data_IF_667285524954
#
_entry.id   IF_667285524954
#
_cell.length_a   1.000
_cell.length_b   1.000
_cell.length_c   1.000
_cell.angle_alpha   90.00
_cell.angle_beta   90.00
_cell.angle_gamma   90.00
#
_symmetry.space_group_name_H-M   'P 1'
#
loop_
_entity.id
_entity.type
_entity.pdbx_description
1 polymer ?
#
# COMPACT_ATOMS: atom_id res chain seq x y z
N UNK A 1 -7.64 -6.88 -0.45
CA UNK A 1 -8.49 -8.29 -0.20
C UNK A 1 -7.20 -9.17 -1.15
N UNK A 2 -7.19 -9.76 -2.81
CA UNK A 2 -6.66 -10.92 -3.21
C UNK A 2 -5.21 -10.68 -2.59
N UNK A 3 -4.24 -10.40 -2.30
CA UNK A 3 -2.86 -10.22 -1.81
C UNK A 3 -3.08 -11.00 -0.71
N UNK A 4 -4.21 -11.08 0.35
CA UNK A 4 -4.21 -11.44 1.45
C UNK A 4 -4.67 -12.88 1.29
N UNK A 5 -5.01 -13.00 0.30
CA UNK A 5 -5.55 -14.60 -0.17
C UNK A 5 -4.52 -15.52 -0.18
N UNK A 6 -4.62 -16.84 0.70
CA UNK A 6 -3.97 -17.98 0.61
C UNK A 6 -3.99 -18.43 -0.50
N UNK A 7 -2.45 -18.77 -1.15
CA UNK A 7 -2.42 -18.84 -2.89
C UNK A 7 -2.70 -18.39 -3.73
N UNK A 8 -3.29 -17.28 -3.88
CA UNK A 8 -3.59 -16.12 -5.01
C UNK A 8 -2.21 -15.91 -5.13
N UNK A 9 -1.74 -16.22 -6.40
CA UNK A 9 -0.44 -15.93 -7.11
C UNK A 9 -0.92 -14.31 -7.88
N UNK A 10 -0.14 -13.46 -7.64
CA UNK A 10 -0.22 -11.96 -8.43
C UNK A 10 0.38 -11.96 -9.80
N UNK A 11 -0.49 -12.12 -10.51
CA UNK A 11 -0.24 -11.96 -11.92
C UNK A 11 -0.78 -11.53 -12.91
N UNK A 12 -1.02 -10.89 -14.12
CA UNK A 12 -1.72 -10.40 -14.87
C UNK A 12 -2.58 -10.71 -14.95
N UNK A 13 -2.50 -12.16 -15.35
CA UNK A 13 -3.90 -12.98 -16.28
C UNK A 13 -4.49 -13.28 -14.81
N UNK A 14 -3.71 -13.71 -13.69
CA UNK A 14 -4.69 -13.92 -12.65
C UNK A 14 -5.62 -12.48 -11.93
N UNK A 15 -5.21 -11.29 -11.87
CA UNK A 15 -5.65 -9.86 -12.05
C UNK A 15 -7.02 -10.19 -12.80
N UNK A 16 -6.81 -9.96 -14.35
CA UNK A 16 -7.67 -9.85 -15.24
C UNK A 16 -9.16 -11.18 -15.14
N UNK A 17 -8.33 -12.32 -14.57
CA UNK A 17 -9.47 -13.27 -14.35
C UNK A 17 -10.03 -13.10 -12.63
N UNK A 18 -9.53 -12.54 -11.53
CA UNK A 18 -10.08 -11.66 -10.63
C UNK A 18 -11.16 -10.55 -11.15
N UNK A 19 -10.98 -9.94 -12.07
CA UNK A 19 -11.41 -8.92 -12.50
C UNK A 19 -12.77 -9.29 -13.18
N UNK A 20 -12.49 -10.28 -14.23
CA UNK A 20 -13.66 -10.65 -14.61
C UNK A 20 -14.78 -11.71 -14.27
N UNK A 21 -14.13 -12.51 -12.99
CA UNK A 21 -15.09 -13.39 -12.33
C UNK A 21 -15.69 -13.00 -11.83
N UNK A 22 -15.30 -11.78 -10.72
CA UNK A 22 -15.72 -11.56 -9.33
C UNK A 22 -15.95 -9.97 -9.34
N UNK A 23 -15.52 -9.17 -9.90
CA UNK A 23 -15.99 -8.23 -9.75
C UNK A 23 -16.11 -7.21 -10.80
N UNK A 24 -16.25 -7.25 -12.26
CA UNK A 24 -16.96 -6.83 -13.14
C UNK A 24 -18.53 -6.86 -13.40
N UNK A 25 -18.97 -7.84 -12.81
CA UNK A 25 -20.55 -7.37 -12.70
C UNK A 25 -20.81 -6.66 -11.74
N UNK A 26 -20.39 -5.90 -10.71
CA UNK A 26 -20.25 -5.46 -9.52
C UNK A 26 -20.67 -4.23 -9.80
N UNK A 27 -19.96 -3.76 -11.24
CA UNK A 27 -19.84 -2.74 -11.68
C UNK A 27 -20.66 -2.27 -13.07
N UNK A 28 -21.65 -3.44 -13.51
CA UNK A 28 -21.72 -3.29 -14.63
C UNK A 28 -22.95 -1.91 -14.89
N UNK A 29 -23.66 -1.45 -13.71
CA UNK A 29 -24.54 -0.43 -13.72
C UNK A 29 -23.99 0.83 -14.31
N UNK A 30 -22.51 0.78 -13.34
CA UNK A 30 -21.66 2.28 -13.79
C UNK A 30 -21.15 2.20 -15.33
N UNK A 31 -20.85 0.76 -15.92
CA UNK A 31 -20.06 0.95 -17.02
C UNK A 31 -21.12 1.28 -18.40
N UNK A 32 -22.67 0.84 -17.72
CA UNK A 32 -23.30 1.23 -19.06
C UNK A 32 -23.85 2.71 -18.92
N UNK A 33 -24.08 3.10 -17.56
CA UNK A 33 -24.16 4.49 -17.35
C UNK A 33 -22.84 5.67 -17.76
N UNK A 34 -21.72 5.38 -18.26
CA UNK A 34 -20.76 6.00 -18.28
C UNK A 34 -20.58 5.41 -19.99
N UNK A 35 -21.56 4.71 -20.43
CA UNK A 35 -21.32 4.46 -21.69
C UNK A 35 -20.15 3.56 -22.00
N UNK A 36 -19.14 3.17 -21.01
CA UNK A 36 -18.39 2.27 -21.49
C UNK A 36 -18.25 0.76 -21.80
N UNK A 37 -17.61 0.44 -22.83
CA UNK A 37 -17.54 -1.39 -22.94
C UNK A 37 -16.49 -1.90 -22.15
N UNK A 38 -16.73 -3.35 -22.25
CA UNK A 38 -15.47 -3.96 -21.10
C UNK A 38 -14.42 -3.92 -21.59
N UNK A 39 -13.95 -4.22 -23.00
CA UNK A 39 -12.81 -4.22 -23.90
C UNK A 39 -12.23 -2.78 -23.05
N UNK A 40 -12.99 -1.60 -23.09
CA UNK A 40 -12.46 -0.22 -23.19
C UNK A 40 -12.07 -0.29 -21.30
N UNK A 41 -12.82 -0.42 -20.56
CA UNK A 41 -11.88 -0.82 -19.34
C UNK A 41 -10.63 -1.96 -18.99
N UNK A 42 -11.01 -2.75 -19.35
CA UNK A 42 -10.20 -3.55 -19.29
C UNK A 42 -8.52 -3.75 -20.32
N UNK A 43 -8.73 -2.83 -21.53
CA UNK A 43 -7.50 -2.17 -21.93
C UNK A 43 -6.64 -1.32 -20.85
N UNK A 44 -7.94 -0.56 -20.52
CA UNK A 44 -7.35 0.73 -19.17
C UNK A 44 -6.79 -0.22 -17.66
N UNK A 45 -7.40 -1.01 -17.14
CA UNK A 45 -6.62 -2.32 -16.24
C UNK A 45 -5.46 -2.71 -16.75
N UNK A 46 -5.35 -3.47 -17.67
CA UNK A 46 -3.92 -3.87 -17.97
C UNK A 46 -2.88 -2.92 -17.77
N UNK A 47 -2.85 -1.74 -18.18
CA UNK A 47 -1.20 -1.11 -17.69
C UNK A 47 -1.46 -0.90 -16.30
N UNK A 48 -2.50 -1.28 -15.52
CA UNK A 48 -2.41 -1.13 -14.07
C UNK A 48 -1.80 -2.23 -13.39
N UNK A 49 -2.55 -3.49 -14.37
CA UNK A 49 -1.61 -5.03 -13.54
C UNK A 49 -0.40 -5.10 -13.88
N UNK A 50 0.36 -4.82 -15.22
CA UNK A 50 1.44 -4.64 -15.15
C UNK A 50 2.42 -4.30 -13.73
N UNK A 51 1.89 -3.12 -13.66
CA UNK A 51 2.57 -1.97 -12.30
C UNK A 51 2.37 -2.71 -10.99
N UNK A 52 0.93 -3.10 -10.63
CA UNK A 52 1.03 -3.93 -9.60
C UNK A 52 2.02 -5.46 -9.57
N UNK A 53 1.66 -6.18 -10.03
CA UNK A 53 2.44 -7.25 -10.18
C UNK A 53 4.35 -7.04 -10.23
N UNK A 54 4.67 -5.95 -10.70
CA UNK A 54 6.16 -5.65 -10.50
C UNK A 54 5.82 -4.80 -9.27
N UNK A 55 5.19 -4.27 -8.38
CA UNK A 55 5.62 -3.90 -7.20
C UNK A 55 5.25 -5.10 -6.17
N UNK A 56 4.30 -5.85 -6.50
CA UNK A 56 3.85 -7.02 -5.66
C UNK A 56 5.19 -8.32 -5.24
N UNK A 57 5.75 -8.72 -7.04
CA UNK A 57 7.07 -9.49 -6.58
C UNK A 57 8.57 -8.72 -6.58
N UNK A 58 8.64 -7.43 -6.58
CA UNK A 58 9.37 -6.48 -5.96
C UNK A 58 9.42 -6.97 -4.73
N UNK A 59 9.04 -6.20 -3.65
CA UNK A 59 8.74 -6.01 -2.40
C UNK A 59 8.06 -6.41 -1.55
N UNK A 60 7.22 -7.40 -1.93
CA UNK A 60 6.17 -8.83 -1.15
C UNK A 60 7.14 -10.06 -0.54
N UNK A 61 6.90 -10.53 0.38
CA UNK A 61 7.69 -11.84 1.38
C UNK A 61 7.76 -12.78 0.21
N UNK A 62 8.55 -13.60 0.16
CA UNK A 62 8.17 -15.04 -0.32
C UNK A 62 7.02 -15.89 -0.07
N UNK A 63 6.29 -16.76 -0.66
CA UNK A 63 6.80 -16.95 -2.27
C UNK A 63 5.92 -15.64 -3.03
N UNK A 64 5.64 -14.46 -2.66
CA UNK A 64 4.61 -13.61 -3.02
C UNK A 64 5.74 -12.37 -4.49
N UNK A 65 6.96 -12.68 -3.56
CA UNK A 65 7.85 -11.81 -4.23
C UNK A 65 9.24 -11.57 -3.44
N UNK A 66 10.29 -10.77 -3.88
CA UNK A 66 11.87 -11.32 -3.14
C UNK A 66 12.18 -10.47 -2.02
N UNK A 67 10.77 -9.71 -1.90
CA UNK A 67 11.40 -9.16 -0.43
C UNK A 67 12.38 -8.16 -0.58
N UNK A 68 12.77 -7.21 -1.54
CA UNK A 68 13.84 -6.19 -2.01
C UNK A 68 13.17 -5.36 -0.85
N UNK A 69 14.03 -4.41 -0.11
CA UNK A 69 14.44 -3.50 0.70
C UNK A 69 13.23 -2.04 0.17
N UNK A 70 12.76 -1.38 1.01
CA UNK A 70 12.36 0.33 0.33
C UNK A 70 13.37 0.78 0.47
N UNK A 71 12.67 2.36 -0.14
CA UNK A 71 13.87 3.06 0.11
C UNK A 71 14.80 3.79 1.13
N UNK A 72 14.34 3.28 2.30
CA UNK A 72 14.86 3.54 3.79
C UNK A 72 15.19 2.38 4.55
N UNK A 73 15.19 1.32 3.75
CA UNK A 73 16.50 -0.10 4.40
C UNK A 73 15.28 -1.29 4.92
N UNK A 74 13.97 -0.63 5.15
CA UNK A 74 13.00 -1.94 5.02
C UNK A 74 12.49 -2.46 4.76
N UNK A 75 12.14 -3.91 4.75
CA UNK A 75 11.39 -5.12 4.15
C UNK A 75 9.86 -5.00 4.44
N UNK A 76 9.43 -4.92 3.83
CA UNK A 76 7.73 -5.38 3.82
C UNK A 76 7.36 -7.02 4.88
N UNK A 77 7.09 -7.71 5.49
CA UNK A 77 6.75 -8.39 6.80
C UNK A 77 5.71 -9.23 5.66
N UNK A 78 4.47 -8.43 5.96
CA UNK A 78 2.77 -9.09 5.61
C UNK A 78 2.12 -7.78 5.69
N UNK A 79 1.24 -7.69 4.43
CA UNK A 79 -0.52 -7.06 4.74
C UNK A 79 -1.09 -7.41 6.14
N UNK A 80 -0.91 -6.22 6.66
CA UNK A 80 -1.85 -6.77 8.17
C UNK A 80 -3.44 -6.44 8.12
N UNK A 81 -4.35 -5.30 7.39
CA UNK A 81 -5.44 -5.24 7.17
C UNK A 81 -5.49 -4.39 5.55
N UNK A 82 -6.47 -4.32 4.98
CA UNK A 82 -7.14 -3.67 3.68
C UNK A 82 -8.34 -2.71 4.21
N UNK A 83 -8.35 -2.27 3.40
CA UNK A 83 -9.45 -0.89 3.69
C UNK A 83 -9.97 -0.80 5.59
N UNK A 84 -8.83 -0.07 6.33
CA UNK A 84 -8.83 -0.39 7.72
C UNK A 84 -9.46 0.95 8.00
N UNK A 85 -10.58 0.97 9.21
CA UNK A 85 -11.25 2.35 9.43
C UNK A 85 -10.97 2.21 10.67
N UNK A 86 -10.01 3.52 10.79
CA UNK A 86 -9.73 3.78 12.65
C UNK A 86 -10.70 5.09 13.06
N UNK A 87 -11.25 5.30 14.38
CA UNK A 87 -11.78 6.27 14.88
C UNK A 87 -10.22 7.05 15.78
N UNK A 88 -10.11 7.84 15.49
CA UNK A 88 -9.21 8.94 16.42
C UNK A 88 -9.54 9.91 17.18
N UNK A 89 -10.06 9.66 18.35
CA UNK A 89 -11.10 10.52 19.17
C UNK A 89 -10.32 11.51 20.01
N UNK A 90 -9.09 11.34 19.73
CA UNK A 90 -8.22 12.86 20.58
C UNK A 90 -7.97 13.40 19.52
N UNK A 91 -7.97 13.06 18.34
CA UNK A 91 -8.13 14.31 17.01
C UNK A 91 -9.39 15.14 16.11
N UNK A 92 -9.89 13.74 16.84
CA UNK A 92 -11.74 14.10 16.27
C UNK A 92 -11.90 13.96 15.09
N UNK A 93 -11.18 12.63 14.00
CA UNK A 93 -11.33 12.23 12.98
C UNK A 93 -11.15 10.78 12.90
N UNK A 94 -11.96 10.48 11.89
CA UNK A 94 -11.92 9.31 10.77
C UNK A 94 -11.01 9.06 9.79
N UNK A 95 -9.82 7.83 10.01
CA UNK A 95 -9.13 7.51 8.45
C UNK A 95 -9.92 6.26 8.25
N UNK A 96 -9.88 6.23 6.89
CA UNK A 96 -10.14 4.83 6.28
C UNK A 96 -8.54 4.21 5.31
N UNK A 97 -7.74 4.25 5.63
CA UNK A 97 -6.55 3.85 5.21
C UNK A 97 -6.78 2.36 4.13
N UNK A 98 -6.52 2.43 3.11
CA UNK A 98 -6.25 1.77 2.25
C UNK A 98 -5.78 0.18 2.49
N UNK A 99 -4.69 0.58 2.82
CA UNK A 99 -3.74 -0.97 3.15
C UNK A 99 -2.92 -0.31 4.60
N UNK A 100 -2.54 -1.28 5.66
CA UNK A 100 -1.88 -1.53 6.65
C UNK A 100 -0.41 -2.39 6.32
N UNK A 101 0.52 -2.24 6.20
CA UNK A 101 1.81 -2.85 6.40
C UNK A 101 2.65 -3.09 7.57
N UNK A 102 2.96 -4.19 7.91
CA UNK A 102 4.14 -4.49 8.54
C UNK A 102 5.28 -4.37 7.91
N UNK A 103 6.68 -3.98 8.75
CA UNK A 103 7.85 -3.71 8.33
C UNK A 103 8.68 -4.33 9.53
N UNK A 104 9.51 -4.36 8.61
CA UNK A 104 10.86 -4.72 9.43
C UNK A 104 12.20 -3.56 9.24
N UNK A 105 12.43 -2.98 10.36
CA UNK A 105 13.99 -1.91 9.85
C UNK A 105 15.01 -3.04 9.73
N UNK A 106 16.23 -3.13 8.57
CA UNK A 106 17.21 -3.94 8.54
C UNK A 106 18.13 -2.90 8.58
N UNK A 107 18.77 -3.56 9.67
CA UNK A 107 20.18 -2.45 9.75
C UNK A 107 21.56 -2.65 8.31
N UNK A 108 21.64 -1.23 7.72
CA UNK A 108 22.78 -1.23 7.22
C UNK A 108 24.03 -1.14 8.53
N UNK A 109 25.01 -2.03 8.17
CA UNK A 109 25.97 -2.14 8.89
C UNK A 109 27.18 -0.74 9.27
N UNK A 110 26.65 0.31 8.65
CA UNK A 110 27.14 1.74 8.74
C UNK A 110 26.38 2.45 9.10
N UNK A 111 24.91 2.22 9.81
CA UNK A 111 24.46 3.54 10.28
C UNK A 111 23.66 3.26 11.62
N UNK A 112 24.42 3.51 12.63
CA UNK A 112 24.47 3.88 13.92
C UNK A 112 22.95 5.32 13.98
N UNK A 113 23.13 6.01 13.02
CA UNK A 113 22.64 7.27 12.85
C UNK A 113 21.63 7.10 11.24
N UNK A 114 20.90 7.67 11.40
CA UNK A 114 19.94 8.11 9.83
C UNK A 114 19.07 9.41 10.26
N UNK A 115 20.07 10.25 9.73
CA UNK A 115 19.35 11.69 9.32
C UNK A 115 18.10 11.37 8.55
N UNK A 116 16.80 11.09 9.19
CA UNK A 116 15.73 11.23 8.38
C UNK A 116 15.89 12.90 7.92
N UNK A 117 15.96 13.20 6.98
CA UNK A 117 15.72 14.49 5.89
C UNK A 117 14.03 14.37 5.73
N UNK A 118 13.12 14.36 6.35
CA UNK A 118 11.79 14.50 6.06
C UNK A 118 11.61 15.91 6.16
N UNK A 119 11.37 17.12 5.51
CA UNK A 119 11.34 18.33 4.58
C UNK A 119 11.69 19.48 5.24
N UNK A 120 11.25 19.23 6.94
CA UNK A 120 11.85 20.41 8.00
C UNK A 120 11.98 19.97 9.24
N UNK A 121 11.92 18.46 9.59
CA UNK A 121 12.20 17.73 11.14
C UNK A 121 13.02 16.89 10.94
N UNK A 122 13.96 17.03 12.38
CA UNK A 122 14.82 15.86 13.25
C UNK A 122 14.03 15.52 13.80
N UNK A 123 13.84 14.46 14.27
CA UNK A 123 13.72 13.17 15.49
C UNK A 123 14.71 12.10 15.10
N UNK A 124 15.13 11.88 16.45
CA UNK A 124 16.06 11.40 16.95
C UNK A 124 15.23 9.83 16.79
N UNK A 125 15.54 8.88 16.14
CA UNK A 125 14.36 7.63 16.29
C UNK A 125 16.02 6.64 16.69
N UNK A 126 15.62 5.70 17.74
CA UNK A 126 16.48 4.45 18.20
C UNK A 126 16.21 3.76 17.82
N UNK A 127 16.94 3.12 16.70
CA UNK A 127 16.38 1.84 15.72
C UNK A 127 16.91 0.66 17.19
N UNK A 128 16.02 0.18 17.46
CA UNK A 128 16.13 -1.34 17.56
C UNK A 128 16.30 -2.08 16.61
N UNK A 129 17.05 -3.27 16.60
CA UNK A 129 16.99 -4.55 15.45
C UNK A 129 15.56 -5.25 15.67
N UNK A 130 15.36 -5.29 14.40
CA UNK A 130 14.22 -6.42 14.13
C UNK A 130 13.42 -5.87 14.85
N UNK A 131 13.10 -4.42 15.20
CA UNK A 131 11.80 -3.45 15.56
C UNK A 131 10.98 -3.64 14.03
N UNK A 132 9.50 -4.49 14.49
CA UNK A 132 8.40 -4.38 13.96
C UNK A 132 7.71 -3.02 13.64
N UNK A 133 7.37 -2.40 13.27
CA UNK A 133 6.13 -1.43 12.62
C UNK A 133 5.18 -1.28 11.60
N UNK A 134 3.60 -0.57 12.19
CA UNK A 134 3.20 -0.61 11.03
C UNK A 134 2.90 0.79 10.51
N UNK A 135 2.86 0.69 8.99
CA UNK A 135 2.79 1.80 8.53
C UNK A 135 1.27 1.67 7.40
N UNK A 136 0.82 2.94 7.32
CA UNK A 136 -0.02 3.12 6.22
C UNK A 136 0.33 3.18 5.19
N UNK A 137 -0.36 2.74 3.77
CA UNK A 137 -0.08 2.87 2.44
C UNK A 137 -1.48 3.95 1.82
N UNK A 138 -1.38 4.50 1.21
CA UNK A 138 -2.36 5.24 0.36
C UNK A 138 -1.85 5.01 -0.87
N UNK A 139 -2.90 4.34 -2.01
CA UNK A 139 -3.09 4.05 -3.33
C UNK A 139 -3.56 4.79 -3.96
N UNK A 140 -2.49 5.57 -5.10
CA UNK A 140 -3.49 6.34 -5.95
C UNK A 140 -3.19 5.71 -7.61
N UNK A 141 -3.76 6.47 -8.68
CA UNK A 141 -3.77 6.21 -9.98
C UNK A 141 -4.06 7.65 -10.47
N UNK A 142 -3.60 7.75 -12.00
CA UNK A 142 -3.36 9.04 -12.62
C UNK A 142 -1.55 9.56 -12.72
N UNK A 143 -1.65 10.85 -12.77
CA UNK A 143 -0.27 11.20 -12.43
C UNK A 143 0.60 10.87 -10.75
N UNK A 144 1.78 10.35 -11.09
CA UNK A 144 2.66 10.43 -9.87
C UNK A 144 3.53 11.33 -9.31
N UNK A 145 2.82 12.44 -9.23
CA UNK A 145 3.31 13.90 -8.70
C UNK A 145 2.94 13.90 -7.08
N UNK A 146 3.41 13.78 -6.03
CA UNK A 146 2.95 14.30 -4.83
C UNK A 146 2.38 15.20 -4.53
N UNK A 147 1.42 15.41 -3.85
CA UNK A 147 0.96 16.91 -3.59
C UNK A 147 0.50 16.93 -2.00
N UNK A 148 0.26 18.16 -1.69
CA UNK A 148 -0.19 18.73 -0.45
C UNK A 148 -0.59 17.43 0.49
N UNK A 149 -2.13 17.81 -0.78
CA UNK A 149 -3.13 16.61 -0.06
C UNK A 149 -2.83 15.12 0.74
N UNK A 150 -1.77 14.82 -0.96
CA UNK A 150 -1.59 13.31 -0.51
C UNK A 150 -0.42 13.04 0.73
N UNK A 151 0.32 13.88 0.73
CA UNK A 151 1.53 13.53 2.44
C UNK A 151 0.30 14.15 3.28
N UNK A 152 -0.07 15.02 3.18
CA UNK A 152 -1.45 15.22 4.38
C UNK A 152 -2.22 14.08 5.00
N UNK A 153 -3.19 13.46 3.87
CA UNK A 153 -3.49 11.90 3.83
C UNK A 153 -2.98 11.06 4.57
N UNK A 154 -1.55 10.44 4.24
CA UNK A 154 -0.35 9.76 5.06
C UNK A 154 -0.44 10.62 5.83
N UNK A 155 0.17 11.68 6.47
CA UNK A 155 0.36 11.73 8.22
C UNK A 155 -1.11 11.73 9.23
N UNK A 156 -2.28 12.36 8.59
CA UNK A 156 -3.45 11.87 9.21
C UNK A 156 -3.22 10.14 9.81
N UNK A 157 -3.42 9.65 8.68
CA UNK A 157 -3.40 7.93 9.09
C UNK A 157 -2.17 7.69 9.91
N UNK A 158 -0.80 7.83 9.61
CA UNK A 158 0.12 7.52 10.92
C UNK A 158 -0.46 8.47 12.06
N UNK A 159 -1.40 9.29 12.24
CA UNK A 159 -1.40 9.62 13.46
C UNK A 159 -2.76 9.15 14.13
N UNK A 160 -3.61 8.78 12.81
CA UNK A 160 -4.51 7.27 12.79
C UNK A 160 -3.89 5.99 13.83
N UNK A 161 -3.21 5.74 13.00
CA UNK A 161 -2.18 4.36 13.48
C UNK A 161 -1.53 4.20 14.90
N UNK A 162 -0.92 5.26 15.33
CA UNK A 162 -0.23 5.93 16.62
C UNK A 162 -1.43 5.66 17.55
N UNK A 163 -2.22 5.96 17.44
CA UNK A 163 -3.73 5.52 18.41
C UNK A 163 -3.98 4.56 18.97
N UNK A 164 -3.14 2.97 18.17
CA UNK A 164 -3.56 1.95 18.29
C UNK A 164 -2.51 1.21 18.74
N UNK A 165 -1.88 2.20 19.19
CA UNK A 165 -0.07 1.37 19.66
C UNK A 165 -0.05 1.52 20.95
#
# INVERSE_FOLDING_TARGET
AAITRSGFNVTENSLLDLWRKELHEQYAEQFFALNLSSQEIEDELCVYFKTITRWVSTYMSSPKGRNEPLQIGSKIMEVVDVEESIWNSCYGFKAKIDCTLKYELSQSKDSKHFEEKFYYFKFPVEKKNGEKKLIPIELKTGKSNPNTEHITQVMLYCLALASKQ
#
